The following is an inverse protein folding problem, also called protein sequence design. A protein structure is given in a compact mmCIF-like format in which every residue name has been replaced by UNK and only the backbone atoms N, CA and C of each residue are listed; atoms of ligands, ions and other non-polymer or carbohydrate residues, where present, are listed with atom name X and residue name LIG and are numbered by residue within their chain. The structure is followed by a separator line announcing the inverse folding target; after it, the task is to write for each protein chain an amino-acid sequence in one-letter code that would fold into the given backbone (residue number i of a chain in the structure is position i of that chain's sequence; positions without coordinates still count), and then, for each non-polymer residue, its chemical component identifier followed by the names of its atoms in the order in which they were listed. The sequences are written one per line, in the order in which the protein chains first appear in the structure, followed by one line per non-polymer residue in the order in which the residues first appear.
data_IF_024282404838
#
_entry.id   IF_024282404838
#
_cell.length_a   1.000
_cell.length_b   1.000
_cell.length_c   1.000
_cell.angle_alpha   90.00
_cell.angle_beta   90.00
_cell.angle_gamma   90.00
#
_symmetry.space_group_name_H-M   'P 1'
#
loop_
_entity.id
_entity.type
_entity.pdbx_description
1 polymer ?
#
# COMPACT_ATOMS: atom_id res chain seq x y z
N UNK A 1 5.81 -7.97 4.62
CA UNK A 1 6.29 -9.16 3.69
C UNK A 1 7.83 -9.40 3.77
N UNK A 2 8.75 -10.18 4.12
CA UNK A 2 9.77 -10.51 4.22
C UNK A 2 10.22 -11.40 2.70
N UNK A 3 11.17 -10.59 2.30
CA UNK A 3 11.67 -11.27 0.50
C UNK A 3 12.22 -12.39 0.52
N UNK A 4 12.66 -12.94 1.64
CA UNK A 4 13.60 -14.02 1.90
C UNK A 4 12.47 -15.20 2.21
N UNK A 5 12.62 -15.45 3.35
CA UNK A 5 11.49 -16.04 3.42
C UNK A 5 10.02 -16.05 2.74
N UNK A 6 9.72 -14.99 2.22
CA UNK A 6 7.88 -15.00 1.38
C UNK A 6 7.23 -14.79 2.71
N UNK A 7 7.51 -14.84 4.46
CA UNK A 7 6.42 -14.78 5.21
C UNK A 7 5.99 -13.25 4.68
N UNK A 8 4.73 -13.26 4.90
CA UNK A 8 3.64 -12.24 5.07
C UNK A 8 2.42 -12.42 6.28
N UNK A 9 1.95 -11.18 6.58
CA UNK A 9 1.28 -10.98 7.42
C UNK A 9 0.02 -9.81 6.99
N UNK A 10 -0.91 -9.55 7.36
CA UNK A 10 -2.36 -8.76 7.05
C UNK A 10 -3.12 -8.41 7.78
N UNK A 11 -3.79 -7.46 8.14
CA UNK A 11 -4.80 -7.08 8.70
C UNK A 11 -5.36 -6.20 7.60
N UNK A 12 -6.92 -6.36 8.06
CA UNK A 12 -8.06 -5.68 7.41
C UNK A 12 -9.36 -4.89 7.96
N UNK A 13 -9.63 -4.22 7.54
CA UNK A 13 -11.27 -3.76 8.84
C UNK A 13 -11.06 -3.48 9.79
N UNK A 14 -9.64 -3.68 10.55
CA UNK A 14 -9.84 -3.15 12.10
C UNK A 14 -10.01 -1.53 12.16
N UNK A 15 -10.23 -1.33 13.53
CA UNK A 15 -10.81 0.04 14.10
C UNK A 15 -9.98 0.40 15.58
N UNK A 16 -9.68 -0.72 16.34
CA UNK A 16 -9.19 -0.34 17.24
C UNK A 16 -7.66 -0.48 17.46
N UNK A 17 -6.97 -1.34 17.30
CA UNK A 17 -5.40 -1.40 16.84
C UNK A 17 -4.53 0.26 16.74
N UNK A 18 -4.48 0.41 17.13
CA UNK A 18 -3.33 1.96 17.26
C UNK A 18 -2.40 1.72 16.12
N UNK A 19 -1.84 0.53 15.54
CA UNK A 19 -0.22 0.08 14.81
C UNK A 19 -1.21 -0.86 13.73
N UNK A 20 -2.13 -1.05 12.91
CA UNK A 20 -2.70 -2.21 11.75
C UNK A 20 -1.27 -2.69 11.21
N UNK A 21 -0.06 -1.74 11.20
CA UNK A 21 1.31 -2.41 10.42
C UNK A 21 2.12 -3.73 11.85
N UNK A 22 2.01 -3.21 12.84
CA UNK A 22 2.48 -4.09 13.94
C UNK A 22 0.90 -5.07 13.85
N UNK A 23 0.25 -5.38 13.59
CA UNK A 23 -0.82 -5.98 13.51
C UNK A 23 -0.40 -7.44 12.80
N UNK A 24 -0.26 -6.65 11.57
CA UNK A 24 0.08 -7.48 10.55
C UNK A 24 1.71 -8.27 10.52
N UNK A 25 2.34 -7.56 11.22
CA UNK A 25 3.56 -8.21 11.90
C UNK A 25 3.25 -9.36 12.53
N UNK A 26 2.56 -8.99 13.60
CA UNK A 26 2.03 -10.18 14.61
C UNK A 26 1.60 -11.10 13.75
N UNK A 27 0.56 -10.87 12.67
CA UNK A 27 0.08 -12.23 12.39
C UNK A 27 1.30 -12.81 10.97
N UNK A 28 2.11 -12.00 10.53
CA UNK A 28 3.40 -12.64 10.01
C UNK A 28 3.99 -13.86 10.69
N UNK A 29 4.57 -13.49 11.65
CA UNK A 29 5.68 -14.12 12.95
C UNK A 29 4.88 -14.75 13.81
N UNK A 30 4.02 -14.37 14.33
CA UNK A 30 3.59 -15.45 15.30
C UNK A 30 1.48 -16.19 14.88
N UNK A 31 1.42 -16.66 13.98
CA UNK A 31 0.55 -17.07 13.27
C UNK A 31 0.74 -18.38 12.11
N UNK A 32 0.24 -18.96 12.16
CA UNK A 32 -0.09 -19.77 10.44
C UNK A 32 -0.49 -18.96 9.40
N UNK A 33 -0.84 -18.01 9.67
CA UNK A 33 -1.64 -17.63 8.50
C UNK A 33 -1.59 -16.18 7.93
N UNK A 34 -1.37 -15.72 6.70
CA UNK A 34 -1.37 -14.79 6.53
C UNK A 34 -2.26 -13.82 6.54
N UNK A 35 -3.31 -13.76 7.04
CA UNK A 35 -4.00 -12.31 6.68
C UNK A 35 -5.65 -12.77 8.10
N UNK A 36 -5.88 -11.66 8.87
CA UNK A 36 -7.04 -12.23 9.10
C UNK A 36 -7.82 -10.53 9.14
N UNK A 37 -9.08 -10.60 9.43
CA UNK A 37 -10.09 -9.43 9.39
C UNK A 37 -10.67 -8.82 10.27
N UNK A 38 -11.39 -7.94 10.06
CA UNK A 38 -12.60 -7.13 11.07
C UNK A 38 -12.34 -7.82 12.37
N UNK A 39 -13.17 -8.16 13.24
CA UNK A 39 -13.31 -8.43 14.59
C UNK A 39 -11.85 -9.70 15.36
N UNK A 40 -12.17 -10.76 13.93
CA UNK A 40 -11.29 -12.07 14.37
C UNK A 40 -9.54 -11.10 14.14
N UNK A 41 -9.06 -10.25 13.58
CA UNK A 41 -7.92 -9.70 13.65
C UNK A 41 -7.95 -8.75 14.99
N UNK A 42 -8.27 -8.20 15.40
CA UNK A 42 -8.64 -7.58 16.65
C UNK A 42 -8.55 -8.72 17.64
N UNK A 43 -9.74 -9.27 17.81
CA UNK A 43 -9.26 -10.31 19.15
C UNK A 43 -8.12 -10.59 19.18
N UNK A 44 -7.38 -11.31 18.00
CA UNK A 44 -5.82 -11.95 18.04
C UNK A 44 -4.96 -10.98 18.04
N UNK A 45 -5.12 -9.44 17.95
CA UNK A 45 -4.22 -8.38 18.49
C UNK A 45 -4.35 -8.12 19.93
N UNK A 46 -5.41 -8.20 20.83
CA UNK A 46 -5.41 -7.92 22.16
C UNK A 46 -5.38 -8.91 22.56
N UNK A 47 -5.46 -10.40 22.57
CA UNK A 47 -4.60 -11.48 22.84
C UNK A 47 -3.47 -11.59 23.36
N UNK A 48 -2.67 -11.06 22.15
CA UNK A 48 -1.55 -10.94 22.35
C UNK A 48 -0.75 -9.73 22.45
N UNK A 49 -1.84 -8.72 23.46
CA UNK A 49 -1.35 -7.60 23.66
C UNK A 49 -0.78 -6.35 23.55
N UNK A 50 -1.56 -6.13 21.76
CA UNK A 50 -1.36 -4.89 21.33
C UNK A 50 -1.87 -3.64 21.61
N UNK A 51 -1.75 -2.59 21.24
CA UNK A 51 -2.05 -1.60 22.28
C UNK A 51 -3.69 -1.21 21.40
N UNK A 52 -4.89 -1.49 22.30
CA UNK A 52 -6.02 -0.78 21.80
C UNK A 52 -6.30 0.47 21.88
N UNK A 53 -6.69 1.41 21.46
CA UNK A 53 -7.35 2.65 21.31
C UNK A 53 -8.39 2.97 20.94
N UNK A 54 -9.31 4.02 21.54
CA UNK A 54 -10.71 4.07 20.91
C UNK A 54 -10.75 4.42 19.37
N UNK A 55 -11.34 4.18 18.83
CA UNK A 55 -11.54 4.69 16.82
C UNK A 55 -11.35 6.04 16.74
N UNK A 56 -11.83 6.79 17.98
CA UNK A 56 -12.14 8.19 17.50
C UNK A 56 -10.78 8.83 18.03
N UNK A 57 -9.26 8.09 18.13
CA UNK A 57 -8.52 8.92 17.94
C UNK A 57 -7.88 9.05 16.27
N UNK A 58 -8.34 8.46 15.55
CA UNK A 58 -7.93 8.22 13.79
C UNK A 58 -8.48 9.60 13.51
N UNK A 59 -9.61 10.27 13.97
CA UNK A 59 -10.62 11.11 13.70
C UNK A 59 -9.40 12.60 13.63
N UNK A 60 -9.67 13.31 12.38
CA UNK A 60 -9.09 14.45 12.31
C UNK A 60 -10.10 15.37 11.61
N UNK A 61 -10.37 16.46 12.01
CA UNK A 61 -10.46 17.41 11.90
C UNK A 61 -10.80 17.75 10.06
N UNK A 62 -9.36 17.60 9.47
CA UNK A 62 -9.14 17.70 7.96
C UNK A 62 -10.16 16.74 7.38
N UNK A 63 -10.13 15.33 8.18
CA UNK A 63 -10.56 14.18 7.51
C UNK A 63 -12.22 13.96 7.40
N UNK A 64 -12.32 14.61 8.52
CA UNK A 64 -14.00 14.56 8.97
C UNK A 64 -14.54 15.83 7.88
N UNK A 65 -13.68 16.89 7.70
CA UNK A 65 -14.21 18.11 6.44
C UNK A 65 -14.16 17.66 5.31
N UNK A 66 -13.47 16.46 4.75
CA UNK A 66 -12.95 15.79 3.34
C UNK A 66 -14.70 14.28 3.55
N UNK A 67 -14.97 13.96 4.62
CA UNK A 67 -15.61 12.90 4.72
C UNK A 67 -17.22 13.96 4.09
N UNK A 68 -17.13 14.83 4.64
CA UNK A 68 -18.77 15.64 4.94
C UNK A 68 -19.01 16.37 3.42
N UNK A 69 -17.25 16.55 2.88
CA UNK A 69 -17.35 17.34 0.81
C UNK A 69 -17.94 16.10 0.14
N UNK A 70 -17.59 14.85 0.79
CA UNK A 70 -18.10 13.71 -0.40
C UNK A 70 -18.81 13.48 -0.18
N UNK A 71 -19.82 13.15 1.09
CA UNK A 71 -21.26 12.74 1.26
C UNK A 71 -22.28 14.09 0.40
N UNK A 72 -21.73 15.44 0.44
CA UNK A 72 -22.55 16.60 0.05
C UNK A 72 -22.54 15.96 -1.29
N UNK A 73 -21.67 15.95 -2.08
CA UNK A 73 -21.40 15.87 -3.93
C UNK A 73 -22.10 14.05 -3.61
N UNK A 74 -22.29 13.30 -3.21
CA UNK A 74 -22.67 12.18 -3.35
C UNK A 74 -23.95 12.39 -3.39
N UNK A 75 -24.87 12.92 -2.90
CA UNK A 75 -26.10 13.40 -2.75
C UNK A 75 -26.87 13.83 -4.24
N UNK A 76 -25.80 15.19 -4.61
CA UNK A 76 -26.13 15.56 -5.47
C UNK A 76 -26.57 14.95 -7.38
N UNK A 77 -24.62 14.07 -6.97
CA UNK A 77 -24.54 13.53 -8.59
C UNK A 77 -25.84 12.09 -8.46
N UNK A 78 -26.65 11.78 -8.93
CA UNK A 78 -27.44 10.38 -9.17
C UNK A 78 -26.34 9.24 -9.87
N UNK A 79 -25.46 9.39 -9.31
CA UNK A 79 -23.92 8.64 -10.07
C UNK A 79 -24.45 7.56 -9.04
N UNK A 80 -24.39 6.64 -9.66
CA UNK A 80 -23.92 5.20 -7.90
C UNK A 80 -22.43 5.17 -7.74
N UNK A 81 -22.49 3.78 -7.28
CA UNK A 81 -20.70 3.43 -6.80
C UNK A 81 -19.88 3.89 -7.49
N UNK A 82 -18.42 4.35 -7.17
CA UNK A 82 -17.74 4.67 -7.90
C UNK A 82 -17.16 6.26 -7.98
N UNK A 83 -17.65 7.05 -7.74
CA UNK A 83 -17.64 8.36 -7.88
C UNK A 83 -16.83 9.54 -7.01
N UNK A 84 -15.72 8.55 -6.52
CA UNK A 84 -14.84 9.30 -5.60
C UNK A 84 -14.07 9.96 -6.56
N UNK A 85 -13.47 11.24 -6.25
CA UNK A 85 -12.50 11.73 -7.41
C UNK A 85 -11.08 12.24 -6.13
N UNK A 86 -9.98 12.31 -6.90
CA UNK A 86 -8.89 12.50 -6.79
C UNK A 86 -8.34 12.08 -5.13
N UNK A 87 -8.23 13.25 -4.36
CA UNK A 87 -7.58 12.53 -2.74
C UNK A 87 -8.40 11.77 -1.81
N UNK A 88 -9.76 11.54 -2.32
CA UNK A 88 -10.69 10.68 -1.88
C UNK A 88 -9.86 9.55 -1.71
N UNK A 89 -9.78 9.19 -3.14
CA UNK A 89 -8.97 7.73 -3.16
C UNK A 89 -7.28 7.54 -2.68
N UNK A 90 -6.76 8.70 -2.06
CA UNK A 90 -5.69 8.75 -1.71
C UNK A 90 -5.50 8.79 -0.20
N UNK A 91 -4.63 8.29 0.56
CA UNK A 91 -4.40 8.59 2.22
C UNK A 91 -3.38 6.90 2.75
N UNK A 92 -2.91 6.73 1.56
CA UNK A 92 -2.03 5.28 2.26
C UNK A 92 -0.43 5.67 2.09
N UNK A 93 0.12 4.98 3.21
CA UNK A 93 1.45 5.18 3.62
C UNK A 93 2.67 3.56 3.45
N UNK A 94 3.66 3.84 2.87
CA UNK A 94 4.37 2.65 3.37
C UNK A 94 5.63 2.88 3.06
N UNK A 95 6.49 1.63 2.93
CA UNK A 95 7.93 1.39 3.08
C UNK A 95 8.67 0.29 2.81
N UNK A 96 9.75 -0.13 1.81
CA UNK A 96 10.64 -0.62 1.20
C UNK A 96 12.44 -0.19 1.57
N UNK A 97 12.67 -1.68 2.13
CA UNK A 97 13.90 -1.54 2.78
C UNK A 97 14.77 -2.66 2.07
N UNK A 98 16.19 -2.40 2.17
CA UNK A 98 16.93 -3.39 1.50
C UNK A 98 18.08 -3.32 2.70
N UNK A 99 18.74 -4.52 3.71
CA UNK A 99 18.77 -4.67 5.06
C UNK A 99 20.63 -4.59 4.52
N UNK A 100 21.54 -4.80 5.39
CA UNK A 100 22.73 -5.43 5.19
C UNK A 100 22.93 -6.58 5.01
N UNK A 101 22.36 -7.87 5.05
CA UNK A 101 22.10 -9.41 4.99
C UNK A 101 21.48 -9.29 3.44
N UNK A 102 21.66 -8.56 2.42
CA UNK A 102 20.23 -8.42 1.59
C UNK A 102 19.16 -9.05 1.16
N UNK A 103 18.25 -8.65 2.83
CA UNK A 103 16.66 -8.59 2.64
C UNK A 103 16.55 -7.73 2.09
N UNK A 104 15.57 -8.38 1.25
CA UNK A 104 14.31 -6.67 0.92
C UNK A 104 13.04 -7.07 1.91
N UNK A 105 12.11 -6.08 2.29
CA UNK A 105 10.65 -6.37 3.37
C UNK A 105 10.31 -4.74 2.58
N UNK A 106 8.96 -5.12 2.14
CA UNK A 106 8.16 -3.98 1.97
C UNK A 106 6.47 -4.00 2.77
N UNK A 107 6.38 -2.97 3.55
CA UNK A 107 5.63 -2.91 4.21
C UNK A 107 4.44 -1.53 3.77
N UNK A 108 2.81 -1.90 3.48
CA UNK A 108 1.89 -0.71 3.00
C UNK A 108 1.03 -0.89 4.12
N UNK A 109 0.38 0.35 4.95
CA UNK A 109 -0.47 0.59 5.77
C UNK A 109 -1.93 1.35 5.16
N UNK A 110 -2.75 1.79 5.75
CA UNK A 110 -3.94 2.44 5.14
C UNK A 110 -5.36 2.90 5.84
N UNK A 111 -5.99 3.72 5.53
CA UNK A 111 -7.40 4.41 6.16
C UNK A 111 -8.36 3.41 4.97
N UNK A 112 -7.79 3.33 3.84
CA UNK A 112 -8.65 3.19 2.59
C UNK A 112 -8.84 4.57 2.01
N UNK A 113 -10.26 4.86 1.45
CA UNK A 113 -10.83 5.98 0.61
C UNK A 113 -11.91 6.40 1.55
N UNK A 114 -11.81 8.10 1.29
CA UNK A 114 -12.80 8.63 2.19
C UNK A 114 -14.27 8.15 1.21
N UNK A 115 -15.74 7.90 2.09
CA UNK A 115 -16.76 7.58 1.98
C UNK A 115 -16.97 6.03 1.55
N UNK A 116 -15.85 5.43 1.92
CA UNK A 116 -15.79 3.50 1.40
C UNK A 116 -16.89 3.05 2.13
N UNK A 117 -17.33 2.15 1.31
CA UNK A 117 -18.94 1.27 1.62
C UNK A 117 -18.14 0.23 2.84
N UNK A 118 -19.09 0.46 3.89
CA UNK A 118 -18.94 -0.64 4.93
C UNK A 118 -18.61 -2.17 4.61
N UNK A 119 -16.88 -2.29 5.09
CA UNK A 119 -16.45 -3.62 4.94
C UNK A 119 -15.16 -3.11 3.16
N UNK A 120 -15.13 -2.36 2.40
CA UNK A 120 -14.52 -2.43 1.29
C UNK A 120 -12.96 -2.46 1.84
N UNK A 121 -12.04 -3.43 1.33
CA UNK A 121 -10.59 -3.45 1.40
C UNK A 121 -10.06 -3.16 -0.07
N UNK A 122 -9.18 -2.51 0.39
CA UNK A 122 -8.21 -2.28 -0.86
C UNK A 122 -6.84 -2.92 -1.22
N UNK A 123 -6.10 -2.60 -1.88
CA UNK A 123 -4.90 -3.39 -2.11
C UNK A 123 -3.53 -3.11 -1.18
N UNK A 124 -3.51 -1.98 -0.09
CA UNK A 124 -2.69 -2.84 0.46
C UNK A 124 -2.22 -3.91 1.57
N UNK A 125 -3.57 -4.46 2.33
CA UNK A 125 -3.47 -5.86 3.33
C UNK A 125 -3.60 -7.07 2.16
N UNK A 126 -3.55 -6.61 0.69
CA UNK A 126 -3.66 -7.86 -0.44
C UNK A 126 -1.80 -7.94 -0.93
N UNK A 127 -1.54 -9.09 -0.27
CA UNK A 127 -0.38 -9.49 -0.81
C UNK A 127 -0.10 -9.18 -2.76
N UNK A 128 0.77 -8.99 -3.24
CA UNK A 128 1.28 -9.30 -4.35
C UNK A 128 0.14 -7.93 -4.86
N UNK A 129 -0.71 -7.03 -4.89
CA UNK A 129 -1.38 -6.03 -4.86
C UNK A 129 -0.65 -4.76 -4.38
N UNK A 130 -0.87 -4.41 -3.47
CA UNK A 130 -0.47 -3.50 -2.76
C UNK A 130 0.86 -3.36 -1.91
N UNK A 131 1.44 -4.78 -1.77
CA UNK A 131 2.55 -4.93 -0.77
C UNK A 131 3.28 -6.15 -1.11
N UNK A 132 4.14 -6.13 -1.61
CA UNK A 132 5.06 -7.71 -2.31
C UNK A 132 6.76 -7.74 -1.63
N UNK A 133 7.90 -8.51 -1.61
CA UNK A 133 8.99 -8.18 -1.40
C UNK A 133 9.66 -9.94 -2.21
N UNK A 134 10.33 -9.91 -3.14
CA UNK A 134 11.18 -10.93 -3.30
C UNK A 134 12.39 -10.66 -3.35
N UNK A 135 13.24 -10.81 -2.26
CA UNK A 135 15.13 -11.35 -2.75
C UNK A 135 15.08 -11.49 -3.94
N UNK A 136 14.84 -12.33 -4.75
CA UNK A 136 14.85 -12.63 -6.63
C UNK A 136 14.60 -11.72 -7.53
N UNK A 137 13.83 -10.55 -6.73
CA UNK A 137 13.60 -9.43 -7.81
C UNK A 137 13.45 -8.13 -6.96
N UNK A 138 12.55 -7.31 -6.36
CA UNK A 138 12.69 -6.39 -5.99
C UNK A 138 10.93 -6.43 -4.55
N UNK A 139 11.46 -5.27 -3.47
CA UNK A 139 9.96 -5.03 -2.65
C UNK A 139 9.72 -4.02 -3.04
N UNK A 140 8.32 -3.57 -3.00
CA UNK A 140 7.04 -2.89 -3.87
C UNK A 140 5.95 -2.72 -2.81
N UNK A 141 5.79 -1.38 -2.41
CA UNK A 141 4.73 -0.57 -1.96
C UNK A 141 3.83 0.30 -2.68
N UNK A 142 2.95 0.12 -2.76
CA UNK A 142 1.95 1.33 -3.52
C UNK A 142 1.15 1.74 -2.80
N UNK A 143 0.05 2.71 -3.27
CA UNK A 143 -0.52 4.03 -3.29
C UNK A 143 -1.62 4.04 -4.31
N UNK A 144 -2.52 4.21 -4.41
CA UNK A 144 -3.51 4.44 -5.77
C UNK A 144 -5.12 4.00 -5.25
N UNK A 145 -5.60 4.30 -6.33
CA UNK A 145 -6.68 3.67 -6.63
C UNK A 145 -7.17 1.83 -6.60
N UNK A 146 -7.04 1.48 -5.30
CA UNK A 146 -7.08 0.01 -5.12
C UNK A 146 -7.48 -1.25 -5.28
N UNK A 147 -8.69 -1.03 -6.22
CA UNK A 147 -9.33 -1.29 -7.24
C UNK A 147 -8.86 -2.14 -8.78
N UNK A 148 -7.96 -1.13 -8.92
CA UNK A 148 -6.90 -1.13 -10.17
C UNK A 148 -5.65 -1.90 -9.62
N UNK A 149 -5.10 -1.75 -8.24
CA UNK A 149 -3.88 -2.70 -8.08
C UNK A 149 -4.77 -3.64 -7.85
N UNK A 150 -5.57 -4.29 -7.33
CA UNK A 150 -5.72 -5.81 -6.95
C UNK A 150 -6.01 -6.67 -8.69
N UNK A 151 -6.60 -5.78 -9.18
CA UNK A 151 -6.87 -6.40 -10.25
C UNK A 151 -5.79 -6.98 -11.35
N UNK A 152 -4.74 -5.88 -11.33
CA UNK A 152 -4.21 -5.28 -12.40
C UNK A 152 -2.68 -6.65 -11.20
N UNK A 153 -2.60 -6.88 -9.94
CA UNK A 153 -1.85 -7.36 -9.12
C UNK A 153 -0.25 -6.22 -9.63
N UNK A 154 -0.60 -5.36 -9.22
CA UNK A 154 0.64 -4.01 -9.10
C UNK A 154 2.24 -4.64 -8.81
N UNK A 155 1.87 -4.61 -7.29
CA UNK A 155 3.04 -5.01 -6.82
C UNK A 155 4.11 -6.47 -7.36
N UNK A 156 3.19 -7.40 -7.47
CA UNK A 156 3.60 -8.81 -8.35
C UNK A 156 4.06 -8.77 -9.50
N UNK A 157 3.39 -7.67 -10.61
CA UNK A 157 3.52 -7.91 -11.60
C UNK A 157 5.03 -7.32 -11.93
N UNK A 158 5.33 -6.01 -11.34
CA UNK A 158 6.83 -5.62 -11.55
C UNK A 158 7.75 -6.62 -11.01
N UNK A 159 7.55 -7.45 -9.78
CA UNK A 159 8.65 -8.55 -9.29
C UNK A 159 8.61 -9.18 -10.57
N UNK A 160 7.73 -9.76 -11.08
CA UNK A 160 7.66 -10.77 -12.06
C UNK A 160 8.06 -10.49 -13.45
N UNK A 161 7.81 -8.98 -13.92
CA UNK A 161 8.89 -8.84 -15.16
C UNK A 161 10.71 -8.53 -14.72
N UNK A 162 10.64 -8.45 -13.58
CA UNK A 162 12.07 -8.51 -13.29
C UNK A 162 12.73 -9.81 -13.41
N UNK A 163 12.12 -10.57 -12.62
CA UNK A 163 12.29 -11.66 -12.43
C UNK A 163 12.20 -13.13 -13.63
N UNK A 164 11.30 -12.66 -14.34
CA UNK A 164 10.80 -13.18 -16.12
C UNK A 164 11.18 -13.30 -17.44
N UNK A 165 11.39 -11.89 -17.31
CA UNK A 165 11.84 -11.13 -18.31
C UNK A 165 13.34 -10.15 -18.15
N UNK A 166 13.64 -10.26 -16.86
CA UNK A 166 15.11 -9.60 -17.05
C UNK A 166 15.08 -7.87 -17.36
N UNK A 167 14.15 -7.13 -16.63
CA UNK A 167 13.97 -5.75 -17.07
C UNK A 167 14.21 -5.03 -15.70
N UNK A 168 14.93 -4.14 -16.09
CA UNK A 168 15.45 -3.43 -14.79
C UNK A 168 14.25 -3.12 -14.18
N UNK A 169 14.49 -2.58 -12.68
CA UNK A 169 13.78 -1.93 -11.52
C UNK A 169 12.82 -1.22 -12.22
N UNK A 170 13.71 0.47 -12.60
CA UNK A 170 13.09 0.94 -13.36
C UNK A 170 11.97 0.72 -14.68
N UNK A 171 12.26 0.45 -15.57
CA UNK A 171 11.47 -0.16 -16.86
C UNK A 171 10.63 -0.97 -16.22
N UNK A 172 10.46 -1.99 -15.12
CA UNK A 172 9.25 -2.98 -14.87
C UNK A 172 8.20 -1.71 -14.12
N UNK A 173 8.63 -0.89 -13.22
CA UNK A 173 7.60 -0.35 -12.23
C UNK A 173 7.01 0.85 -12.84
N UNK A 174 7.99 1.82 -14.21
CA UNK A 174 7.13 2.41 -15.36
C UNK A 174 5.85 1.83 -16.17
N UNK A 175 6.69 0.77 -16.73
CA UNK A 175 5.74 -0.31 -17.42
C UNK A 175 4.28 -0.19 -16.95
N UNK A 176 4.45 -0.86 -15.71
CA UNK A 176 3.31 -1.08 -14.86
C UNK A 176 2.45 -0.07 -13.97
N UNK A 177 3.29 1.21 -13.89
CA UNK A 177 2.44 2.52 -13.65
C UNK A 177 1.97 3.29 -14.19
N UNK A 178 2.92 3.50 -15.25
CA UNK A 178 2.79 4.16 -16.51
C UNK A 178 2.46 4.27 -18.05
N UNK A 179 2.33 2.50 -17.97
CA UNK A 179 1.51 1.99 -19.51
C UNK A 179 0.21 1.19 -19.01
N UNK A 180 0.24 -0.23 -18.14
CA UNK A 180 -0.68 -0.83 -18.01
C UNK A 180 -1.52 -0.53 -17.06
N UNK A 181 -1.06 0.83 -16.26
CA UNK A 181 -2.39 1.25 -15.27
C UNK A 181 -3.53 2.42 -15.06
N UNK A 182 -2.43 3.32 -16.33
CA UNK A 182 -2.82 4.34 -17.35
C UNK A 182 -3.98 3.70 -18.66
N UNK A 183 -3.31 2.67 -19.17
CA UNK A 183 -4.28 2.63 -20.41
C UNK A 183 -5.57 1.37 -19.39
N UNK A 184 -5.50 0.89 -18.38
CA UNK A 184 -6.69 0.53 -17.74
C UNK A 184 -7.59 1.77 -16.90
N UNK A 185 -7.07 3.03 -17.06
CA UNK A 185 -7.95 3.79 -16.05
C UNK A 185 -7.72 3.97 -14.64
N UNK A 186 -6.67 3.77 -14.33
CA UNK A 186 -6.03 3.75 -12.71
C UNK A 186 -5.34 4.51 -12.25
N UNK A 187 -5.06 5.12 -11.62
CA UNK A 187 -4.92 5.97 -10.74
C UNK A 187 -3.49 5.56 -9.19
N UNK A 188 -2.30 5.91 -9.61
CA UNK A 188 -1.30 5.92 -8.39
C UNK A 188 0.20 5.75 -8.73
N UNK A 189 0.69 5.48 -7.79
CA UNK A 189 2.20 5.21 -7.91
C UNK A 189 2.37 3.72 -6.97
N UNK A 190 4.06 3.70 -7.16
CA UNK A 190 4.50 2.54 -5.90
C UNK A 190 6.15 3.29 -5.88
N UNK A 191 6.98 2.88 -4.63
CA UNK A 191 7.69 3.13 -3.87
C UNK A 191 8.71 1.59 -4.42
N UNK A 192 9.42 1.22 -5.01
CA UNK A 192 10.59 -0.01 -4.84
C UNK A 192 12.26 0.05 -4.69
N UNK A 193 12.28 -0.51 -4.13
CA UNK A 193 13.50 -0.89 -3.80
C UNK A 193 14.24 -2.24 -4.51
N UNK A 194 15.49 -3.06 -5.44
CA UNK A 194 15.67 -4.32 -5.77
C UNK A 194 17.24 -4.74 -4.56
N UNK A 195 17.52 -5.83 -4.95
CA UNK A 195 18.40 -6.35 -3.82
C UNK A 195 20.05 -5.75 -4.57
N UNK A 196 20.04 -4.70 -5.23
CA UNK A 196 21.33 -4.15 -6.10
C UNK A 196 21.03 -2.81 -5.38
N UNK A 197 20.18 -2.53 -4.52
CA UNK A 197 19.99 -1.16 -4.26
C UNK A 197 19.29 -0.08 -4.93
N UNK A 198 18.93 -0.61 -6.44
CA UNK A 198 18.36 0.52 -7.20
C UNK A 198 16.91 0.95 -6.74
N UNK A 199 16.44 2.12 -6.69
CA UNK A 199 15.25 2.51 -5.81
C UNK A 199 14.15 3.05 -7.19
N UNK A 200 13.25 2.74 -7.25
CA UNK A 200 12.42 3.33 -8.40
C UNK A 200 10.71 4.12 -7.42
N UNK A 201 10.44 5.44 -8.19
CA UNK A 201 8.99 5.99 -7.42
C UNK A 201 8.52 6.28 -8.25
N UNK A 202 7.81 5.42 -9.36
CA UNK A 202 6.90 6.02 -10.42
C UNK A 202 5.53 6.12 -10.08
N UNK A 203 4.76 7.15 -10.51
CA UNK A 203 3.55 7.42 -9.95
C UNK A 203 2.74 8.08 -11.61
N UNK A 204 1.54 8.23 -11.98
CA UNK A 204 0.68 8.70 -12.83
C UNK A 204 -0.17 9.48 -12.25
N UNK A 205 -0.38 9.75 -11.08
CA UNK A 205 -1.10 10.83 -10.20
C UNK A 205 -0.36 12.26 -10.49
N UNK A 206 -1.09 13.29 -9.99
CA UNK A 206 -0.55 14.51 -9.97
C UNK A 206 0.64 14.83 -9.13
N UNK A 207 0.69 13.87 -8.00
CA UNK A 207 1.74 13.63 -7.46
C UNK A 207 1.90 12.74 -6.26
N UNK A 208 2.69 12.77 -5.72
CA UNK A 208 2.91 11.03 -4.47
C UNK A 208 4.02 11.72 -3.52
N UNK A 209 3.55 11.80 -2.48
CA UNK A 209 4.33 12.25 -1.20
C UNK A 209 5.71 10.92 -1.24
N UNK A 210 6.86 11.06 -1.19
CA UNK A 210 7.95 9.79 -1.75
C UNK A 210 9.34 10.59 -1.23
N UNK A 211 10.27 9.78 -0.30
CA UNK A 211 11.45 9.94 0.18
C UNK A 211 11.96 8.70 -0.28
N UNK A 212 13.69 8.87 -0.63
CA UNK A 212 14.09 7.40 -0.25
C UNK A 212 15.58 8.13 0.06
N UNK A 213 16.46 7.20 0.63
CA UNK A 213 17.93 7.20 0.91
C UNK A 213 18.64 6.13 0.08
N UNK A 214 19.41 6.09 -0.67
CA UNK A 214 20.18 5.36 -1.27
C UNK A 214 21.38 4.53 -0.71
N UNK A 215 21.92 3.83 -1.22
CA UNK A 215 23.00 2.92 -0.69
C UNK A 215 24.36 3.18 -0.26
N UNK A 216 24.44 5.10 -1.27
CA UNK A 216 25.40 5.92 -0.88
C UNK A 216 24.91 6.85 0.03
N UNK A 217 23.85 6.64 0.37
CA UNK A 217 23.22 7.89 1.52
C UNK A 217 22.67 8.95 0.61
N UNK A 218 22.71 9.27 -0.17
CA UNK A 218 21.92 10.00 -0.74
C UNK A 218 20.30 10.13 -0.49
N UNK A 219 20.31 11.35 0.12
CA UNK A 219 18.68 11.96 0.27
C UNK A 219 17.85 12.19 -0.88
N UNK A 220 16.90 11.57 -1.57
CA UNK A 220 15.74 12.54 -2.05
C UNK A 220 14.71 12.53 -1.58
N UNK A 221 13.67 13.78 -1.16
CA UNK A 221 12.32 13.96 -1.31
C UNK A 221 11.75 14.89 -2.24
N UNK A 222 10.79 14.31 -2.55
CA UNK A 222 9.72 14.76 -3.73
C UNK A 222 8.03 14.73 -3.36
N UNK A 223 7.27 15.60 -4.30
CA UNK A 223 5.98 14.93 -4.20
C UNK A 223 5.35 15.43 -5.89
N UNK A 224 5.96 16.47 -6.46
CA UNK A 224 5.54 16.69 -7.94
C UNK A 224 6.32 15.91 -8.86
N UNK A 225 6.32 15.90 -10.36
CA UNK A 225 7.40 15.52 -10.95
C UNK A 225 8.04 16.79 -11.20
N UNK A 226 9.15 16.48 -11.65
CA UNK A 226 10.74 17.58 -11.84
C UNK A 226 10.48 18.57 -12.80
#
# INVERSE_FOLDING_TARGET
MHGGSKNAGAVAGVKTIRSPIEAALLVMNESPHVMLSGRGAEDYAKENGLEQVDNTVFDTEFRKQALDKAKARMQQVSSGYGSQQGNERFGTVGAVVLDQGGNIVAGTSTGGMTAKRYGRIGDSPVIGAGTYADNESCAVSATGHGEYFIRYNVAADICARMKYQGLTLNDAANTVVNDVLVNAGGDGGVIAIDAKGNVAMPFNSAGMYRASVDINGKVKVAIYKD
#
